data_IF_143783971474
#
_entry.id   IF_143783971474
#
_cell.length_a   1.000
_cell.length_b   1.000
_cell.length_c   1.000
_cell.angle_alpha   90.00
_cell.angle_beta   90.00
_cell.angle_gamma   90.00
#
_symmetry.space_group_name_H-M   'P 1'
#
loop_
_entity.id
_entity.type
_entity.pdbx_description
1 polymer ?
#
# COMPACT_ATOMS: atom_id res chain seq x y z
N UNK A 1 1.52 -5.44 -58.26
CA UNK A 1 -0.01 -5.20 -56.92
C UNK A 1 -0.32 -6.46 -56.28
N UNK A 2 0.10 -6.40 -54.68
CA UNK A 2 -0.80 -6.89 -53.62
C UNK A 2 0.37 -6.96 -52.15
N UNK A 3 -0.31 -5.68 -51.39
CA UNK A 3 0.28 -5.31 -50.51
C UNK A 3 -0.07 -6.42 -49.35
N UNK A 4 0.46 -7.38 -48.85
CA UNK A 4 0.61 -8.13 -47.72
C UNK A 4 0.47 -7.50 -46.29
N UNK A 5 -1.17 -6.99 -46.19
CA UNK A 5 -1.75 -6.45 -45.01
C UNK A 5 -1.36 -7.17 -43.51
N UNK A 6 -0.20 -6.76 -42.68
CA UNK A 6 0.41 -7.30 -41.32
C UNK A 6 -0.62 -6.92 -40.46
N UNK A 7 -1.92 -7.30 -40.21
CA UNK A 7 -2.56 -7.25 -38.70
C UNK A 7 -1.94 -6.97 -37.88
N UNK A 8 -1.77 -5.93 -37.19
CA UNK A 8 -1.43 -5.79 -35.64
C UNK A 8 -2.18 -6.43 -34.98
N UNK A 9 -2.07 -7.57 -34.25
CA UNK A 9 -2.58 -8.19 -33.09
C UNK A 9 -3.12 -7.52 -32.09
N UNK A 10 -3.61 -6.59 -31.81
CA UNK A 10 -3.52 -5.65 -30.85
C UNK A 10 -3.49 -6.49 -29.43
N UNK A 11 -2.12 -5.81 -28.84
CA UNK A 11 -1.54 -5.88 -27.41
C UNK A 11 -2.67 -4.98 -27.11
N UNK A 12 -3.78 -5.83 -26.69
CA UNK A 12 -4.48 -5.18 -25.32
C UNK A 12 -3.89 -6.30 -24.25
N UNK A 13 -3.10 -5.33 -23.97
CA UNK A 13 -2.40 -5.41 -22.31
C UNK A 13 -3.81 -4.50 -21.77
N UNK A 14 -4.57 -5.31 -21.08
CA UNK A 14 -5.56 -5.02 -19.98
C UNK A 14 -4.47 -4.54 -19.03
N UNK A 15 -4.87 -3.01 -18.91
CA UNK A 15 -3.71 -2.20 -17.38
C UNK A 15 -4.93 -2.72 -16.91
N UNK A 16 -4.98 -3.51 -15.90
CA UNK A 16 -5.82 -4.07 -15.04
C UNK A 16 -5.94 -2.50 -13.95
N UNK A 17 -6.35 -1.67 -13.37
CA UNK A 17 -6.33 -1.18 -12.40
C UNK A 17 -5.77 -1.60 -11.23
N UNK A 18 -4.57 -1.75 -10.73
CA UNK A 18 -4.45 -1.63 -9.33
C UNK A 18 -5.37 -0.73 -8.44
N UNK A 19 -6.37 -1.57 -8.31
CA UNK A 19 -6.90 -0.80 -7.06
C UNK A 19 -5.76 -0.94 -5.71
N UNK A 20 -5.26 -0.10 -5.79
CA UNK A 20 -4.28 -0.10 -4.21
C UNK A 20 -5.69 -0.12 -2.81
N UNK A 21 -5.81 -1.28 -2.08
CA UNK A 21 -6.32 -1.64 -1.22
C UNK A 21 -6.18 -0.27 -0.41
N UNK A 22 -7.09 0.31 0.63
CA UNK A 22 -6.46 0.85 1.37
C UNK A 22 -5.89 -0.27 2.09
N UNK A 23 -4.47 -0.11 2.92
CA UNK A 23 -4.08 -0.82 3.66
C UNK A 23 -4.13 -1.72 4.89
N UNK A 24 -5.51 -0.94 5.14
CA UNK A 24 -6.10 -1.08 6.46
C UNK A 24 -7.80 -1.11 6.22
N UNK A 25 -8.36 -2.16 5.86
CA UNK A 25 -9.93 -2.12 5.30
C UNK A 25 -10.65 -1.59 7.03
N UNK A 26 -10.41 -3.26 7.64
CA UNK A 26 -10.89 -2.96 9.26
C UNK A 26 -10.64 -1.18 10.05
N UNK A 27 -9.68 -1.17 10.09
CA UNK A 27 -9.09 0.42 11.02
C UNK A 27 -9.97 1.43 10.05
N UNK A 28 -10.24 1.86 8.68
CA UNK A 28 -10.78 2.64 8.28
C UNK A 28 -12.59 2.18 8.36
N UNK A 29 -13.11 1.10 8.40
CA UNK A 29 -14.36 0.80 8.56
C UNK A 29 -14.59 0.72 9.69
N UNK A 30 -13.80 1.17 10.72
CA UNK A 30 -14.24 1.16 12.10
C UNK A 30 -13.70 2.47 12.48
N UNK A 31 -13.04 3.45 11.18
CA UNK A 31 -13.19 5.21 12.03
C UNK A 31 -14.33 5.63 11.27
N UNK A 32 -14.94 5.25 9.97
CA UNK A 32 -15.95 5.53 9.46
C UNK A 32 -16.90 5.37 10.32
N UNK A 33 -17.16 4.69 10.55
CA UNK A 33 -18.37 4.26 12.04
C UNK A 33 -18.27 4.94 13.24
N UNK A 34 -17.04 4.92 13.89
CA UNK A 34 -16.90 5.76 15.07
C UNK A 34 -17.15 7.32 14.53
N UNK A 35 -17.38 7.91 13.09
CA UNK A 35 -17.29 9.27 12.85
C UNK A 35 -18.96 9.00 12.58
N UNK A 36 -19.64 8.16 12.18
CA UNK A 36 -20.90 8.25 12.23
C UNK A 36 -21.98 8.29 13.65
N UNK A 37 -21.43 7.61 14.27
CA UNK A 37 -21.64 7.38 16.01
C UNK A 37 -21.42 8.60 16.73
N UNK A 38 -20.43 9.52 16.15
CA UNK A 38 -19.85 10.63 16.92
C UNK A 38 -21.21 11.83 16.44
N UNK A 39 -21.45 11.58 14.97
CA UNK A 39 -22.29 12.73 14.28
C UNK A 39 -23.36 12.35 15.25
N UNK A 40 -24.18 11.29 15.18
CA UNK A 40 -25.39 10.78 15.43
C UNK A 40 -25.15 11.22 17.37
N UNK A 41 -24.63 11.13 17.89
CA UNK A 41 -24.30 11.88 19.73
C UNK A 41 -24.23 13.30 19.27
N UNK A 42 -23.50 14.09 18.54
CA UNK A 42 -23.51 15.31 18.18
C UNK A 42 -24.96 15.77 18.11
N UNK A 43 -26.24 15.48 17.39
CA UNK A 43 -27.04 15.32 16.83
C UNK A 43 -28.22 15.37 17.95
N UNK A 44 -28.25 14.35 18.95
CA UNK A 44 -28.74 13.74 19.95
C UNK A 44 -28.99 14.60 20.81
N UNK A 45 -30.58 15.31 21.47
CA UNK A 45 -30.42 15.75 22.97
C UNK A 45 -29.77 15.94 24.08
N UNK A 46 -30.12 16.71 24.65
CA UNK A 46 -29.30 16.64 26.10
C UNK A 46 -29.90 16.01 26.75
N UNK A 47 -30.87 15.49 26.63
CA UNK A 47 -31.87 14.27 27.96
C UNK A 47 -31.20 13.05 28.15
N UNK A 48 -30.04 12.68 28.25
CA UNK A 48 -29.77 11.60 28.74
C UNK A 48 -28.77 11.82 29.84
N UNK A 49 -28.71 12.47 30.87
CA UNK A 49 -28.47 12.52 31.89
C UNK A 49 -26.82 12.21 31.61
N UNK A 50 -25.95 13.14 31.02
CA UNK A 50 -24.08 13.36 30.77
C UNK A 50 -23.95 12.09 30.32
N UNK A 51 -24.64 11.08 29.77
CA UNK A 51 -24.57 9.87 28.90
C UNK A 51 -24.16 10.14 28.02
N UNK A 52 -24.41 10.93 27.24
CA UNK A 52 -24.27 11.49 25.85
C UNK A 52 -22.92 11.78 25.61
N UNK A 53 -22.53 12.82 26.36
CA UNK A 53 -21.52 13.43 26.44
C UNK A 53 -20.25 12.78 27.13
N UNK A 54 -20.60 11.73 27.69
CA UNK A 54 -19.48 10.85 28.27
C UNK A 54 -19.45 9.85 26.62
N UNK A 55 -20.20 8.88 26.11
CA UNK A 55 -19.85 8.29 24.71
C UNK A 55 -19.38 8.97 23.79
N UNK A 56 -19.65 10.38 23.51
CA UNK A 56 -18.86 11.24 22.70
C UNK A 56 -17.64 11.37 23.18
N UNK A 57 -17.22 11.71 24.44
CA UNK A 57 -15.64 11.87 24.56
C UNK A 57 -15.13 10.51 23.96
N UNK A 58 -15.25 9.08 24.52
CA UNK A 58 -15.45 8.27 24.14
C UNK A 58 -14.82 7.73 22.58
N UNK A 59 -15.81 8.43 22.19
CA UNK A 59 -15.83 7.67 20.32
C UNK A 59 -14.40 8.46 20.14
N UNK A 60 -14.71 9.78 20.78
CA UNK A 60 -13.21 11.04 19.97
C UNK A 60 -11.81 10.08 20.22
N UNK A 61 -12.09 9.84 21.69
CA UNK A 61 -10.35 8.89 22.28
C UNK A 61 -10.34 7.44 20.85
N UNK A 62 -11.44 6.77 21.05
CA UNK A 62 -11.06 5.79 19.43
C UNK A 62 -10.75 6.26 18.82
N UNK A 63 -11.00 7.45 17.96
CA UNK A 63 -11.15 7.75 16.81
C UNK A 63 -9.39 8.18 16.39
N UNK A 64 -9.16 8.62 17.60
CA UNK A 64 -7.34 9.32 18.09
C UNK A 64 -6.78 7.96 17.74
N UNK A 65 -7.24 6.93 18.16
CA UNK A 65 -6.33 5.70 18.74
C UNK A 65 -6.43 5.11 17.23
N UNK A 66 -7.81 5.68 16.65
CA UNK A 66 -6.89 4.69 14.85
C UNK A 66 -6.18 5.46 14.65
N UNK A 67 -6.52 6.45 14.12
CA UNK A 67 -5.68 7.25 13.70
C UNK A 67 -3.68 7.45 14.01
N UNK A 68 -3.58 7.15 15.58
CA UNK A 68 -2.45 6.88 15.57
C UNK A 68 -1.84 5.39 15.16
N UNK A 69 -2.68 4.44 15.12
CA UNK A 69 -2.46 2.94 14.77
C UNK A 69 -2.18 2.90 13.12
N UNK A 70 -3.34 3.65 12.64
CA UNK A 70 -2.38 3.90 11.04
C UNK A 70 -1.64 4.60 10.43
N UNK A 71 -1.09 5.58 11.55
CA UNK A 71 0.24 6.19 11.32
C UNK A 71 1.60 5.59 11.74
N UNK A 72 1.23 4.71 12.59
CA UNK A 72 2.47 3.49 13.28
C UNK A 72 2.52 2.36 11.65
N UNK A 73 1.39 2.10 11.34
CA UNK A 73 1.32 0.53 10.29
C UNK A 73 1.96 1.48 9.11
N UNK A 74 1.97 2.90 8.58
CA UNK A 74 2.47 3.60 7.42
C UNK A 74 3.93 3.61 7.42
N UNK A 75 4.45 3.76 8.69
CA UNK A 75 5.93 3.75 9.04
C UNK A 75 6.41 2.64 9.27
N UNK A 76 5.53 1.52 9.61
CA UNK A 76 6.46 0.22 8.99
C UNK A 76 6.29 -0.34 8.04
N UNK A 77 5.37 0.07 6.82
CA UNK A 77 5.61 -0.73 5.48
C UNK A 77 6.64 0.43 4.90
N UNK A 78 7.28 1.44 5.21
CA UNK A 78 8.29 2.48 4.10
C UNK A 78 9.40 1.92 5.04
N UNK A 79 9.77 1.30 6.21
CA UNK A 79 10.69 0.72 6.61
C UNK A 79 11.26 -0.38 6.00
N UNK A 80 9.91 -1.37 5.60
CA UNK A 80 10.19 -2.32 4.85
C UNK A 80 10.54 -2.45 3.48
N UNK A 81 9.55 -1.39 2.79
CA UNK A 81 10.04 -0.45 1.52
C UNK A 81 11.63 -0.40 0.90
N UNK A 82 11.58 0.52 2.39
CA UNK A 82 13.44 1.04 2.26
C UNK A 82 14.36 -0.34 2.55
N UNK A 83 14.13 -1.61 3.34
CA UNK A 83 14.75 -2.85 3.53
C UNK A 83 14.55 -3.24 1.80
N UNK A 84 13.96 -3.83 1.18
CA UNK A 84 13.26 -4.18 -0.32
C UNK A 84 13.81 -3.45 -1.20
N UNK A 85 13.79 -2.55 -0.91
CA UNK A 85 15.16 -1.19 -2.13
C UNK A 85 16.30 -1.67 -1.80
N UNK A 86 16.63 -2.21 -0.54
CA UNK A 86 18.39 -2.45 -0.06
C UNK A 86 18.75 -3.48 -0.32
N UNK A 87 18.02 -4.67 -0.47
CA UNK A 87 17.95 -5.84 -1.24
C UNK A 87 18.27 -5.86 -2.37
N UNK A 88 17.27 -5.11 -3.45
CA UNK A 88 17.63 -4.92 -4.74
C UNK A 88 18.74 -4.69 -5.36
N UNK A 89 19.10 -3.80 -4.83
CA UNK A 89 20.00 -2.82 -4.96
C UNK A 89 21.65 -3.93 -4.89
N UNK A 90 21.29 -4.43 -4.26
CA UNK A 90 22.62 -5.63 -3.66
C UNK A 90 22.12 -7.13 -4.48
N UNK A 91 21.24 -7.46 -4.75
CA UNK A 91 21.09 -8.28 -6.22
C UNK A 91 21.68 -8.12 -7.27
N UNK A 92 21.49 -6.98 -7.68
CA UNK A 92 21.75 -6.19 -9.14
C UNK A 92 23.34 -6.04 -8.96
N UNK A 93 23.62 -5.68 -7.73
CA UNK A 93 25.65 -6.12 -8.01
C UNK A 93 25.96 -7.11 -7.60
N UNK A 94 25.18 -8.15 -7.16
CA UNK A 94 25.53 -9.73 -7.17
C UNK A 94 25.33 -10.08 -8.41
N UNK A 95 24.33 -9.63 -9.38
CA UNK A 95 24.12 -10.30 -11.02
C UNK A 95 25.73 -9.60 -11.58
N UNK A 96 25.32 -8.53 -11.47
CA UNK A 96 26.46 -7.73 -12.08
C UNK A 96 28.10 -8.31 -12.04
N UNK A 97 28.10 -8.71 -11.10
CA UNK A 97 29.50 -9.72 -10.39
C UNK A 97 29.64 -10.87 -11.23
N UNK A 98 28.28 -11.46 -11.03
CA UNK A 98 28.19 -12.87 -11.98
C UNK A 98 28.53 -12.64 -13.36
N UNK A 99 27.88 -11.64 -14.05
CA UNK A 99 27.86 -11.61 -15.61
C UNK A 99 29.33 -11.51 -15.32
N UNK A 100 29.75 -10.45 -14.83
CA UNK A 100 31.17 -10.03 -15.17
C UNK A 100 32.45 -11.11 -14.79
N UNK A 101 31.58 -12.34 -13.87
CA UNK A 101 32.86 -13.54 -13.94
C UNK A 101 32.54 -14.45 -15.07
N UNK A 102 31.27 -14.76 -15.26
CA UNK A 102 30.93 -15.57 -16.77
C UNK A 102 31.58 -14.91 -17.84
N UNK A 103 31.55 -13.66 -18.25
CA UNK A 103 32.25 -13.25 -19.12
C UNK A 103 33.59 -13.36 -19.41
N UNK A 104 34.24 -13.30 -17.81
CA UNK A 104 35.38 -14.00 -18.32
C UNK A 104 36.19 -15.19 -18.08
N UNK A 105 35.29 -15.90 -17.90
CA UNK A 105 35.63 -17.71 -18.17
C UNK A 105 35.11 -17.73 -19.86
N UNK A 106 34.39 -17.00 -19.68
CA UNK A 106 34.16 -17.22 -21.44
C UNK A 106 35.43 -16.90 -22.44
N UNK A 107 36.25 -15.63 -22.40
CA UNK A 107 36.75 -15.15 -22.51
C UNK A 107 38.58 -15.85 -22.29
N UNK A 108 38.30 -16.74 -21.69
CA UNK A 108 39.83 -17.73 -20.89
C UNK A 108 39.55 -19.00 -21.73
N UNK A 109 38.61 -19.38 -21.85
CA UNK A 109 37.98 -20.82 -22.99
C UNK A 109 37.98 -20.40 -24.14
N UNK A 110 38.37 -19.66 -24.82
CA UNK A 110 38.46 -18.98 -26.22
C UNK A 110 39.50 -19.06 -26.60
N UNK A 111 40.70 -19.31 -25.68
CA UNK A 111 42.16 -19.58 -25.83
C UNK A 111 43.12 -20.29 -25.81
#
# INVERSE_FOLDING_TARGET
>A
MTKALIVPMALCLLAVPVVRAEEHPDMDAARQSLEAARDHLKAAGHEYGGHRKTALERVNQALEQIRLGLASAGSVEKKVERREQGLQRREQRIEKRIDNMKQRQQRMGEH
#
